data_IF_613349391449
#
_entry.id   IF_613349391449
#
_cell.length_a   1.000
_cell.length_b   1.000
_cell.length_c   1.000
_cell.angle_alpha   90.00
_cell.angle_beta   90.00
_cell.angle_gamma   90.00
#
_symmetry.space_group_name_H-M   'P 1'
#
loop_
_entity.id
_entity.type
_entity.pdbx_description
1 polymer ?
#
# COMPACT_ATOMS: atom_id res chain seq x y z
N UNK A 1 -26.63 1.96 0.78
CA UNK A 1 -25.89 3.14 0.48
C UNK A 1 -26.42 3.92 1.81
N UNK A 2 -25.24 4.87 2.07
CA UNK A 2 -25.41 6.21 2.78
C UNK A 2 -25.85 7.36 2.54
N UNK A 3 -26.93 8.15 2.66
CA UNK A 3 -27.51 9.30 1.93
C UNK A 3 -26.46 9.85 1.77
N UNK A 4 -26.05 10.51 0.58
CA UNK A 4 -25.40 11.41 0.37
C UNK A 4 -24.83 12.87 1.11
N UNK A 5 -26.03 13.17 1.83
CA UNK A 5 -25.72 14.42 2.42
C UNK A 5 -25.07 14.18 3.90
N UNK A 6 -25.15 12.77 4.36
CA UNK A 6 -24.45 12.05 5.46
C UNK A 6 -23.15 12.13 5.37
N UNK A 7 -22.62 11.49 3.77
CA UNK A 7 -21.23 11.21 3.61
C UNK A 7 -20.83 12.64 3.42
N UNK A 8 -21.50 13.97 2.96
CA UNK A 8 -20.78 15.13 2.48
C UNK A 8 -20.39 15.51 4.08
N UNK A 9 -20.96 15.21 4.96
CA UNK A 9 -21.09 15.85 6.49
C UNK A 9 -19.81 15.48 7.06
N UNK A 10 -18.98 14.21 6.82
CA UNK A 10 -18.24 13.15 7.38
C UNK A 10 -16.85 13.57 6.49
N UNK A 11 -16.84 13.83 5.20
CA UNK A 11 -15.69 14.70 4.52
C UNK A 11 -15.18 15.86 5.13
N UNK A 12 -13.44 16.31 5.06
CA UNK A 12 -12.74 17.38 5.48
C UNK A 12 -13.24 18.64 4.20
N UNK A 13 -13.43 19.57 4.67
CA UNK A 13 -13.96 20.68 3.99
C UNK A 13 -12.84 21.12 2.88
N UNK A 14 -13.36 21.20 1.47
CA UNK A 14 -12.82 21.93 0.29
C UNK A 14 -11.44 22.94 0.73
N UNK A 15 -12.07 23.99 1.53
CA UNK A 15 -10.96 25.23 2.12
C UNK A 15 -9.64 24.28 2.76
N UNK A 16 -9.80 23.46 3.78
CA UNK A 16 -8.85 22.71 4.14
C UNK A 16 -8.16 21.50 3.16
N UNK A 17 -8.85 21.32 2.36
CA UNK A 17 -8.15 20.54 1.04
C UNK A 17 -6.86 21.60 0.04
N UNK A 18 -7.64 22.27 0.02
CA UNK A 18 -6.83 23.52 -0.55
C UNK A 18 -5.49 24.22 -0.04
N UNK A 19 -5.64 24.03 1.39
CA UNK A 19 -4.62 24.01 2.32
C UNK A 19 -3.45 23.15 2.08
N UNK A 20 -3.67 22.18 2.24
CA UNK A 20 -3.27 20.81 2.42
C UNK A 20 -2.42 20.57 0.93
N UNK A 21 -2.96 20.64 -0.39
CA UNK A 21 -2.65 20.20 -1.28
C UNK A 21 -1.81 21.85 -1.91
N UNK A 22 -1.57 22.77 -0.94
CA UNK A 22 -0.66 24.04 -1.57
C UNK A 22 -1.47 24.77 -2.72
N UNK A 23 -2.65 24.69 -2.93
CA UNK A 23 -3.34 25.21 -4.05
C UNK A 23 -3.32 26.54 -3.68
N UNK A 24 -2.63 27.69 -4.43
CA UNK A 24 -2.91 29.29 -4.72
C UNK A 24 -4.28 29.49 -4.99
N UNK A 25 -4.38 30.76 -4.98
CA UNK A 25 -5.66 31.64 -4.50
C UNK A 25 -6.66 31.67 -6.59
N UNK A 26 -5.34 31.31 -7.56
CA UNK A 26 -6.12 31.13 -8.94
C UNK A 26 -6.85 29.78 -8.92
N UNK A 27 -6.30 28.64 -8.45
CA UNK A 27 -7.04 27.12 -8.68
C UNK A 27 -8.12 27.47 -8.05
N UNK A 28 -8.11 27.85 -6.74
CA UNK A 28 -9.52 28.01 -5.63
C UNK A 28 -10.31 29.16 -6.35
N UNK A 29 -10.46 30.07 -7.17
CA UNK A 29 -11.15 31.53 -7.60
C UNK A 29 -11.50 30.21 -8.99
N UNK A 30 -10.70 29.83 -9.84
CA UNK A 30 -11.20 29.10 -11.17
C UNK A 30 -11.92 27.83 -10.39
N UNK A 31 -12.02 27.10 -9.16
CA UNK A 31 -13.20 26.14 -9.41
C UNK A 31 -13.91 26.53 -8.42
N UNK A 32 -13.96 27.37 -7.94
CA UNK A 32 -15.29 28.76 -7.66
C UNK A 32 -16.13 29.00 -8.70
N UNK A 33 -15.62 29.40 -9.48
CA UNK A 33 -16.21 29.73 -10.95
C UNK A 33 -16.74 28.72 -11.48
N UNK A 34 -16.03 27.58 -11.25
CA UNK A 34 -16.84 26.17 -12.19
C UNK A 34 -17.79 26.07 -11.24
N UNK A 35 -18.12 26.32 -10.55
CA UNK A 35 -19.47 25.84 -9.32
C UNK A 35 -19.04 24.85 -8.24
N UNK A 36 -17.69 24.23 -8.33
CA UNK A 36 -16.96 23.54 -7.48
C UNK A 36 -16.74 24.02 -6.11
N UNK A 37 -17.84 23.84 -5.64
CA UNK A 37 -17.40 24.74 -3.95
C UNK A 37 -17.46 23.91 -2.77
N UNK A 38 -18.00 22.47 -2.92
CA UNK A 38 -17.67 21.49 -1.65
C UNK A 38 -16.72 20.07 -2.08
N UNK A 39 -16.21 19.55 -1.52
CA UNK A 39 -15.30 18.26 -1.68
C UNK A 39 -16.15 16.88 -1.90
N UNK A 40 -17.77 16.80 -1.67
CA UNK A 40 -18.21 15.92 -2.77
C UNK A 40 -18.47 16.06 -4.04
N UNK A 41 -18.69 17.47 -4.40
CA UNK A 41 -18.49 18.47 -5.68
C UNK A 41 -17.56 17.48 -6.84
N UNK A 42 -16.61 18.04 -5.97
CA UNK A 42 -15.14 17.44 -6.47
C UNK A 42 -14.68 16.39 -6.78
N UNK A 43 -15.21 15.83 -5.64
CA UNK A 43 -15.04 14.20 -5.70
C UNK A 43 -15.60 13.29 -6.85
N UNK A 44 -17.15 13.62 -7.42
CA UNK A 44 -18.09 13.53 -7.91
C UNK A 44 -17.85 13.75 -9.54
N UNK A 45 -17.22 14.95 -9.82
CA UNK A 45 -17.26 15.64 -11.20
C UNK A 45 -16.44 15.26 -12.23
N UNK A 46 -15.86 14.25 -12.19
CA UNK A 46 -14.95 13.52 -13.20
C UNK A 46 -15.23 11.68 -13.11
N UNK A 47 -14.95 10.69 -13.61
CA UNK A 47 -14.92 9.67 -13.12
C UNK A 47 -13.35 8.96 -12.84
N UNK A 48 -12.48 9.69 -12.73
CA UNK A 48 -11.14 9.20 -13.00
C UNK A 48 -9.95 10.33 -13.30
N UNK A 49 -9.04 10.55 -12.93
CA UNK A 49 -7.94 11.87 -13.12
C UNK A 49 -7.91 12.06 -14.50
N UNK A 50 -8.16 11.04 -15.44
CA UNK A 50 -7.79 11.54 -16.67
C UNK A 50 -8.98 12.13 -17.01
N UNK A 51 -10.55 12.05 -16.99
CA UNK A 51 -11.34 12.68 -17.03
C UNK A 51 -11.20 14.07 -16.61
N UNK A 52 -10.77 13.95 -15.10
CA UNK A 52 -10.60 15.58 -14.26
C UNK A 52 -9.18 16.13 -15.04
N UNK A 53 -8.39 15.49 -15.62
CA UNK A 53 -7.45 16.88 -16.29
C UNK A 53 -8.01 17.23 -17.63
N UNK A 54 -9.04 16.44 -18.33
CA UNK A 54 -9.34 16.86 -19.55
C UNK A 54 -10.48 17.96 -19.46
N UNK A 55 -11.45 17.64 -18.27
CA UNK A 55 -12.59 18.74 -18.19
C UNK A 55 -12.20 19.92 -17.33
N UNK A 56 -11.40 19.80 -16.26
CA UNK A 56 -10.93 21.02 -15.04
C UNK A 56 -9.65 21.11 -15.64
N UNK A 57 -8.46 20.74 -15.80
CA UNK A 57 -6.98 20.82 -15.66
C UNK A 57 -6.71 21.35 -16.83
N UNK A 58 -6.80 21.27 -17.90
CA UNK A 58 -6.61 20.99 -19.17
C UNK A 58 -7.47 22.51 -19.77
N UNK A 59 -8.28 22.80 -19.79
CA UNK A 59 -9.19 24.45 -19.70
C UNK A 59 -8.31 25.42 -18.35
N UNK A 60 -8.12 25.25 -17.54
CA UNK A 60 -7.28 25.76 -16.57
C UNK A 60 -5.87 26.98 -17.52
N UNK A 61 -5.13 25.08 -17.89
CA UNK A 61 -3.64 25.69 -18.49
C UNK A 61 -3.66 26.14 -19.68
N UNK A 62 -5.21 26.21 -20.32
CA UNK A 62 -5.04 26.78 -21.96
C UNK A 62 -5.35 28.33 -21.51
N UNK A 63 -5.89 28.74 -20.04
CA UNK A 63 -6.62 29.86 -20.27
C UNK A 63 -7.81 29.88 -20.23
N UNK A 64 -9.17 29.99 -19.71
CA UNK A 64 -10.51 29.96 -19.63
C UNK A 64 -11.15 31.21 -18.83
N UNK A 65 -11.73 31.85 -19.65
CA UNK A 65 -12.73 32.89 -18.86
C UNK A 65 -13.92 32.62 -19.32
N UNK A 66 -14.29 32.56 -17.22
CA UNK A 66 -15.62 32.69 -16.99
C UNK A 66 -16.24 33.80 -16.47
N UNK A 67 -17.27 33.93 -16.61
CA UNK A 67 -18.36 35.20 -16.00
C UNK A 67 -17.35 36.52 -16.41
N UNK A 68 -16.20 36.71 -17.16
CA UNK A 68 -15.80 37.83 -17.59
C UNK A 68 -14.37 37.77 -17.15
N UNK A 69 -13.88 36.62 -15.97
CA UNK A 69 -12.32 36.80 -15.57
C UNK A 69 -11.57 35.65 -16.52
N UNK A 70 -10.57 36.39 -16.59
CA UNK A 70 -9.58 34.83 -16.80
C UNK A 70 -8.79 34.25 -16.10
N UNK A 71 -8.88 32.88 -15.77
CA UNK A 71 -8.40 31.89 -15.48
C UNK A 71 -7.23 31.25 -15.66
N UNK A 72 -5.90 31.38 -15.63
CA UNK A 72 -4.80 30.59 -16.23
C UNK A 72 -3.89 30.48 -14.83
N UNK A 73 -3.07 29.31 -15.38
CA UNK A 73 -1.45 28.96 -14.51
C UNK A 73 -0.87 29.72 -14.67
N UNK A 74 0.13 30.16 -13.58
CA UNK A 74 1.26 31.02 -13.62
C UNK A 74 2.10 30.64 -14.70
N UNK A 75 2.59 31.01 -15.67
CA UNK A 75 3.74 30.90 -16.56
C UNK A 75 4.72 30.01 -16.07
N UNK A 76 5.15 28.78 -16.00
CA UNK A 76 6.14 27.74 -15.81
C UNK A 76 5.56 27.19 -14.90
N UNK A 77 4.49 27.64 -14.10
CA UNK A 77 4.04 26.76 -12.89
C UNK A 77 2.51 25.52 -13.25
N UNK A 78 2.81 25.40 -15.12
CA UNK A 78 1.88 24.30 -15.60
C UNK A 78 1.71 22.66 -15.13
N UNK A 79 2.90 22.56 -14.53
CA UNK A 79 3.32 21.29 -14.27
C UNK A 79 2.90 21.11 -12.56
N UNK A 80 3.02 21.82 -11.86
CA UNK A 80 2.94 22.45 -10.20
C UNK A 80 0.85 22.65 -10.23
N UNK A 81 0.70 23.25 -10.88
CA UNK A 81 -0.71 23.79 -10.62
C UNK A 81 -1.64 22.39 -11.34
N UNK A 82 -0.70 21.36 -12.61
CA UNK A 82 -1.50 20.40 -12.70
C UNK A 82 -1.63 19.16 -11.57
N UNK A 83 0.06 18.95 -10.75
CA UNK A 83 -0.07 17.71 -10.17
C UNK A 83 -0.99 18.70 -8.47
N UNK A 84 -1.19 19.83 -8.30
CA UNK A 84 -2.36 20.24 -7.10
C UNK A 84 -3.66 19.75 -7.72
N UNK A 85 -4.14 19.99 -8.59
CA UNK A 85 -5.72 19.96 -8.97
C UNK A 85 -5.62 18.66 -8.88
N UNK A 86 -4.65 17.73 -9.20
CA UNK A 86 -5.02 16.10 -9.96
C UNK A 86 -5.31 15.24 -8.18
N UNK A 87 -4.06 15.95 -7.13
CA UNK A 87 -3.95 15.42 -5.84
C UNK A 87 -5.36 15.98 -5.04
N UNK A 88 -5.50 17.09 -5.25
CA UNK A 88 -7.35 17.50 -4.57
C UNK A 88 -8.22 16.53 -5.34
N UNK A 89 -8.41 16.51 -6.31
CA UNK A 89 -9.29 15.38 -7.24
C UNK A 89 -9.49 13.68 -6.44
N UNK A 90 -7.78 13.65 -6.46
CA UNK A 90 -7.92 12.10 -5.75
C UNK A 90 -8.21 11.89 -4.17
N UNK A 91 -8.18 13.38 -3.66
CA UNK A 91 -8.31 12.80 -1.91
C UNK A 91 -9.29 13.15 -1.90
N UNK A 92 -10.03 14.34 -2.97
CA UNK A 92 -11.41 14.57 -2.18
C UNK A 92 -12.40 12.68 -2.74
N UNK A 93 -11.87 12.28 -3.94
CA UNK A 93 -12.60 10.98 -4.26
C UNK A 93 -12.42 9.75 -3.24
N UNK A 94 -11.07 9.62 -2.51
CA UNK A 94 -10.66 8.86 -1.97
C UNK A 94 -11.65 9.56 -0.23
N UNK A 95 -11.84 10.26 0.17
CA UNK A 95 -12.75 10.63 1.30
C UNK A 95 -14.51 9.97 0.80
N UNK A 96 -14.81 10.67 -0.54
CA UNK A 96 -15.88 10.43 -0.64
C UNK A 96 -16.29 8.13 -0.83
N UNK A 97 -15.36 7.62 -1.24
CA UNK A 97 -15.45 6.11 -1.16
C UNK A 97 -15.04 5.71 0.11
N UNK A 98 -14.48 6.55 1.28
CA UNK A 98 -14.16 5.94 2.74
C UNK A 98 -15.47 5.87 3.39
N UNK A 99 -16.76 7.34 2.97
CA UNK A 99 -17.35 7.61 3.93
C UNK A 99 -19.07 7.00 3.23
N UNK A 100 -18.97 6.63 1.89
CA UNK A 100 -20.38 6.11 1.22
C UNK A 100 -20.00 4.70 1.14
N UNK A 101 -19.33 3.67 2.21
CA UNK A 101 -19.46 2.25 2.41
C UNK A 101 -20.81 2.27 3.69
N UNK A 102 -21.60 1.84 3.29
CA UNK A 102 -22.59 1.18 4.49
C UNK A 102 -21.88 0.59 5.52
N UNK A 103 -22.30 0.61 6.93
CA UNK A 103 -22.00 -1.00 7.94
C UNK A 103 -22.16 -1.96 7.87
N UNK A 104 -21.19 -2.76 7.29
CA UNK A 104 -21.69 -4.60 6.86
C UNK A 104 -21.56 -5.02 8.42
N UNK A 105 -23.21 -5.41 9.06
CA UNK A 105 -23.43 -6.33 10.27
C UNK A 105 -22.61 -7.71 10.24
N UNK A 106 -22.14 -7.73 10.99
CA UNK A 106 -21.34 -9.26 11.24
C UNK A 106 -22.29 -10.54 10.51
N UNK A 107 -22.24 -10.91 9.72
CA UNK A 107 -23.16 -12.83 9.85
C UNK A 107 -22.24 -13.77 10.89
N UNK A 108 -23.20 -14.45 11.42
CA UNK A 108 -22.38 -15.63 12.23
C UNK A 108 -21.72 -16.46 10.81
N UNK A 109 -20.76 -17.40 11.81
CA UNK A 109 -20.22 -18.49 10.95
C UNK A 109 -20.83 -19.69 10.71
N UNK A 110 -21.22 -20.21 9.79
CA UNK A 110 -21.78 -21.56 9.73
C UNK A 110 -20.35 -22.58 8.90
N UNK A 111 -20.51 -23.75 9.51
CA UNK A 111 -20.01 -24.98 9.50
C UNK A 111 -19.97 -25.68 7.99
N UNK A 112 -19.29 -26.03 7.43
CA UNK A 112 -18.57 -26.71 6.21
C UNK A 112 -19.81 -28.24 5.94
N UNK A 113 -19.91 -28.30 5.07
CA UNK A 113 -20.40 -29.45 4.18
C UNK A 113 -20.29 -29.38 2.79
N UNK A 114 -19.48 -30.43 2.58
CA UNK A 114 -19.03 -30.64 0.74
C UNK A 114 -19.81 -31.66 0.27
N UNK A 115 -20.18 -31.26 -1.15
CA UNK A 115 -20.37 -32.10 -1.84
C UNK A 115 -20.54 -31.01 -3.43
N UNK A 116 -20.36 -32.08 -4.29
CA UNK A 116 -20.56 -32.37 -5.79
C UNK A 116 -20.37 -31.24 -6.82
N UNK A 117 -20.02 -31.70 -8.12
CA UNK A 117 -19.94 -30.54 -9.23
C UNK A 117 -21.35 -30.61 -9.65
N UNK A 118 -22.11 -29.75 -10.75
CA UNK A 118 -22.19 -29.89 -12.17
C UNK A 118 -22.12 -28.56 -13.01
N UNK A 119 -21.30 -28.98 -14.01
CA UNK A 119 -21.08 -27.86 -14.59
C UNK A 119 -22.61 -27.45 -15.37
N UNK A 120 -22.85 -26.39 -15.55
CA UNK A 120 -23.39 -25.34 -16.91
C UNK A 120 -22.60 -24.08 -17.26
N UNK A 121 -22.32 -24.76 -19.03
CA UNK A 121 -21.59 -23.41 -19.60
C UNK A 121 -22.40 -22.03 -19.60
N UNK A 122 -21.67 -20.98 -19.91
CA UNK A 122 -22.08 -19.99 -20.60
C UNK A 122 -20.76 -18.99 -20.83
N UNK A 123 -20.30 -18.76 -22.37
CA UNK A 123 -19.71 -17.63 -22.74
C UNK A 123 -21.01 -17.34 -23.37
N UNK A 124 -20.79 -15.83 -23.12
CA UNK A 124 -20.02 -14.97 -24.40
C UNK A 124 -19.34 -13.89 -24.19
N UNK A 125 -18.47 -13.20 -25.25
CA UNK A 125 -17.76 -11.68 -25.40
C UNK A 125 -17.26 -10.91 -24.54
N UNK A 126 -15.45 -11.16 -24.49
CA UNK A 126 -14.73 -10.06 -24.42
C UNK A 126 -14.96 -8.69 -25.43
N UNK A 127 -15.22 -7.66 -24.86
CA UNK A 127 -14.94 -6.52 -25.31
C UNK A 127 -13.60 -5.67 -24.45
N UNK A 128 -12.60 -5.84 -25.32
CA UNK A 128 -11.28 -5.46 -24.61
C UNK A 128 -11.36 -3.64 -24.48
N UNK A 129 -11.46 -3.71 -23.46
CA UNK A 129 -11.68 -2.29 -22.74
C UNK A 129 -10.43 -1.92 -21.84
N UNK A 130 -10.26 -0.66 -22.35
CA UNK A 130 -8.39 -0.36 -21.67
C UNK A 130 -8.44 -0.75 -19.99
N UNK A 131 -8.07 -1.38 -19.84
CA UNK A 131 -8.15 -1.74 -18.12
C UNK A 131 -7.80 -0.49 -17.19
N UNK A 132 -8.50 0.20 -16.41
CA UNK A 132 -8.55 0.67 -15.44
C UNK A 132 -7.83 0.29 -14.67
N UNK A 133 -6.26 0.72 -14.45
CA UNK A 133 -5.34 0.48 -13.09
C UNK A 133 -5.87 1.36 -12.21
N UNK A 134 -6.76 0.25 -10.83
CA UNK A 134 -6.53 1.05 -9.63
C UNK A 134 -5.72 1.70 -9.14
N UNK A 135 -5.94 3.11 -8.92
CA UNK A 135 -4.96 3.78 -8.24
C UNK A 135 -4.38 3.56 -6.53
N UNK A 136 -4.78 2.57 -5.96
CA UNK A 136 -4.87 2.46 -4.53
C UNK A 136 -4.73 0.86 -4.43
N UNK A 137 -3.99 0.00 -3.38
CA UNK A 137 -3.41 -1.69 -3.19
C UNK A 137 -5.14 -1.75 -2.48
N UNK A 138 -5.59 -3.14 -2.96
CA UNK A 138 -6.71 -3.45 -2.24
C UNK A 138 -6.26 -3.43 -0.64
N UNK A 139 -7.64 -3.28 0.05
CA UNK A 139 -7.46 -4.21 1.42
C UNK A 139 -7.60 -5.74 1.66
N UNK A 140 -7.81 -6.42 0.80
CA UNK A 140 -8.34 -7.87 0.52
C UNK A 140 -7.13 -8.19 -0.33
N UNK A 141 -6.65 -9.43 -0.09
CA UNK A 141 -5.32 -10.05 -1.29
C UNK A 141 -6.14 -10.92 -1.52
N UNK A 142 -7.06 -10.95 -2.48
CA UNK A 142 -8.09 -11.76 -3.62
C UNK A 142 -7.40 -12.68 -3.94
N UNK A 143 -6.00 -12.81 -4.68
CA UNK A 143 -5.02 -13.77 -5.03
C UNK A 143 -4.30 -14.95 -4.19
N UNK A 144 -4.79 -15.01 -2.88
CA UNK A 144 -3.95 -15.89 -2.01
C UNK A 144 -4.23 -17.06 -2.08
N UNK A 145 -5.21 -17.24 -2.72
CA UNK A 145 -5.67 -18.94 -2.77
C UNK A 145 -4.77 -19.45 -3.92
N UNK A 146 -5.03 -18.37 -5.23
CA UNK A 146 -3.87 -18.79 -6.45
C UNK A 146 -3.04 -18.72 -6.49
N UNK A 147 -2.22 -18.03 -5.72
CA UNK A 147 -0.59 -18.36 -4.85
C UNK A 147 -0.24 -19.28 -4.91
N UNK A 148 -0.67 -19.52 -3.22
CA UNK A 148 -0.64 -20.87 -2.89
C UNK A 148 -0.32 -21.65 -3.48
N UNK A 149 -1.94 -22.17 -4.40
CA UNK A 149 -1.79 -23.41 -5.38
C UNK A 149 -0.92 -23.45 -6.17
N UNK A 150 -0.48 -22.07 -6.98
CA UNK A 150 1.03 -22.03 -7.73
C UNK A 150 2.19 -22.33 -7.11
N UNK A 151 2.08 -22.18 -5.52
CA UNK A 151 3.13 -22.67 -4.85
C UNK A 151 3.60 -24.14 -5.09
N UNK A 152 2.72 -24.65 -4.18
CA UNK A 152 2.08 -26.10 -4.21
C UNK A 152 1.86 -26.85 -5.11
N UNK A 153 2.03 -26.63 -6.26
CA UNK A 153 1.67 -27.11 -7.84
C UNK A 153 3.45 -27.31 -8.20
N UNK A 154 4.56 -26.60 -8.25
CA UNK A 154 5.89 -27.56 -8.16
C UNK A 154 6.22 -28.07 -7.13
N UNK A 155 6.58 -29.42 -7.86
CA UNK A 155 7.06 -30.53 -7.47
C UNK A 155 8.54 -30.40 -6.73
N UNK A 156 8.37 -30.96 -5.29
CA UNK A 156 10.20 -31.32 -5.12
C UNK A 156 10.01 -32.72 -4.52
N UNK A 157 10.96 -33.29 -5.09
CA UNK A 157 11.15 -34.76 -5.12
C UNK A 157 10.14 -35.94 -5.10
N UNK A 158 9.18 -35.03 -6.24
CA UNK A 158 7.99 -35.87 -6.74
C UNK A 158 6.85 -35.71 -5.86
N UNK A 159 7.44 -34.75 -4.99
CA UNK A 159 6.06 -34.23 -3.48
C UNK A 159 5.61 -32.91 -3.72
N UNK A 160 4.60 -32.55 -3.94
CA UNK A 160 3.96 -31.38 -3.67
C UNK A 160 4.04 -30.85 -2.38
N UNK A 161 5.27 -29.50 -2.69
CA UNK A 161 5.38 -28.49 -1.48
C UNK A 161 4.51 -28.06 -0.72
N UNK A 162 4.48 -27.97 0.58
CA UNK A 162 2.98 -27.00 0.97
C UNK A 162 3.68 -25.68 1.55
N UNK A 163 2.97 -24.99 1.04
CA UNK A 163 3.33 -23.22 2.18
C UNK A 163 3.05 -23.00 3.28
N UNK A 164 3.96 -22.35 3.85
CA UNK A 164 3.68 -21.94 5.45
C UNK A 164 2.72 -21.13 5.70
N UNK A 165 1.25 -21.29 5.04
CA UNK A 165 0.28 -20.28 5.49
C UNK A 165 0.63 -19.38 7.22
N UNK A 166 0.90 -20.24 7.94
CA UNK A 166 0.71 -19.38 9.41
C UNK A 166 1.99 -18.14 9.63
N UNK A 167 2.88 -18.34 8.75
CA UNK A 167 3.52 -16.75 8.74
C UNK A 167 3.00 -15.89 8.44
N UNK A 168 2.13 -16.12 7.12
CA UNK A 168 1.71 -14.64 7.06
C UNK A 168 0.00 -14.22 7.13
N UNK A 169 -0.73 -15.46 7.19
CA UNK A 169 -1.86 -15.19 8.09
C UNK A 169 -2.29 -14.32 8.63
N UNK A 170 -3.26 -13.47 8.43
CA UNK A 170 -3.44 -11.76 9.21
C UNK A 170 -3.07 -10.78 8.66
N UNK A 171 -2.01 -11.49 7.86
CA UNK A 171 -1.15 -9.80 6.95
C UNK A 171 -1.69 -9.57 5.72
N UNK A 172 -2.46 -9.74 5.35
CA UNK A 172 -3.38 -9.88 3.65
C UNK A 172 -2.91 -8.40 3.46
N UNK A 173 -3.71 -7.23 4.05
CA UNK A 173 -3.48 -5.91 3.89
C UNK A 173 -1.76 -5.79 3.31
N UNK A 174 -1.09 -6.46 3.47
CA UNK A 174 0.19 -6.11 3.45
C UNK A 174 0.45 -6.82 1.90
N UNK A 175 0.46 -7.91 2.02
CA UNK A 175 0.36 -8.89 0.82
C UNK A 175 -0.34 -8.17 -0.34
N UNK A 176 -1.90 -7.93 -0.02
CA UNK A 176 -2.16 -7.25 -1.34
C UNK A 176 -1.60 -5.86 -1.69
N UNK A 177 -1.27 -4.75 -1.21
CA UNK A 177 -0.28 -3.88 -0.85
C UNK A 177 0.91 -4.40 -2.13
N UNK A 178 2.03 -5.40 -1.72
CA UNK A 178 2.92 -5.77 -2.04
C UNK A 178 2.19 -6.34 -3.84
N UNK A 179 1.43 -7.76 -3.63
CA UNK A 179 1.40 -7.37 -5.06
C UNK A 179 0.75 -6.68 -6.33
N UNK A 180 0.10 -5.75 -5.50
CA UNK A 180 -0.40 -4.60 -6.17
C UNK A 180 0.82 -4.02 -6.86
N UNK A 181 1.71 -3.50 -6.38
CA UNK A 181 2.60 -2.98 -6.56
C UNK A 181 3.45 -3.70 -7.64
N UNK A 182 3.35 -5.19 -7.18
CA UNK A 182 4.44 -5.91 -8.03
C UNK A 182 3.79 -6.09 -9.29
N UNK A 183 2.25 -6.18 -9.44
CA UNK A 183 1.43 -6.59 -11.02
C UNK A 183 1.11 -5.40 -11.62
N UNK A 184 0.72 -4.20 -11.03
CA UNK A 184 -0.06 -2.91 -11.14
C UNK A 184 0.98 -2.13 -11.49
N UNK A 185 1.39 -1.38 -10.43
CA UNK A 185 2.01 0.33 -10.69
C UNK A 185 3.75 0.07 -10.67
N UNK A 186 4.33 -1.05 -10.54
CA UNK A 186 5.47 -1.13 -10.37
C UNK A 186 6.40 -0.59 -9.68
N UNK A 187 5.64 0.35 -8.81
CA UNK A 187 6.26 1.30 -7.84
C UNK A 187 6.09 0.70 -6.47
N UNK A 188 7.81 0.08 -5.80
CA UNK A 188 7.86 -0.61 -4.95
C UNK A 188 8.01 0.29 -3.83
N UNK A 189 7.39 -0.05 -2.61
CA UNK A 189 7.51 0.50 -1.23
C UNK A 189 7.96 -0.93 -0.38
N UNK A 190 9.40 -0.55 0.27
CA UNK A 190 10.18 -1.40 1.21
C UNK A 190 9.30 -2.37 2.07
N UNK A 191 9.27 -2.81 2.62
CA UNK A 191 8.70 -3.74 3.60
C UNK A 191 8.88 -3.73 4.51
N UNK A 192 8.73 -3.57 5.86
CA UNK A 192 9.30 -2.92 6.81
C UNK A 192 9.57 -4.19 8.11
N UNK A 193 10.93 -5.04 8.59
CA UNK A 193 10.53 -6.04 9.52
C UNK A 193 9.68 -6.17 10.36
N UNK A 194 8.62 -5.04 11.00
CA UNK A 194 7.89 -4.88 11.64
C UNK A 194 6.29 -4.94 10.95
N UNK A 195 6.78 -4.63 9.68
CA UNK A 195 5.29 -4.82 9.23
C UNK A 195 4.09 -6.00 9.18
N UNK A 196 4.78 -7.04 8.79
CA UNK A 196 3.92 -8.47 8.18
C UNK A 196 4.05 -8.93 9.99
N UNK A 197 4.57 -8.66 10.92
CA UNK A 197 4.92 -9.71 12.26
C UNK A 197 3.79 -8.91 13.34
N UNK A 198 3.39 -7.20 12.89
CA UNK A 198 2.28 -6.92 13.60
C UNK A 198 0.89 -6.99 13.37
N UNK A 199 1.02 -7.29 11.88
CA UNK A 199 -0.50 -8.06 11.34
C UNK A 199 -0.85 -9.30 11.66
N UNK A 200 -0.01 -10.25 11.55
CA UNK A 200 -0.03 -11.87 10.86
C UNK A 200 -1.01 -12.44 12.40
N UNK A 201 -1.47 -12.93 12.51
CA UNK A 201 -2.30 -14.03 13.58
C UNK A 201 -1.87 -14.65 14.67
N UNK A 202 -0.70 -15.34 13.55
CA UNK A 202 0.13 -15.84 14.81
C UNK A 202 1.48 -15.74 14.65
N UNK A 203 2.27 -16.17 16.31
CA UNK A 203 3.53 -16.22 16.30
C UNK A 203 3.94 -17.75 15.65
N UNK A 204 5.60 -17.54 15.56
CA UNK A 204 6.46 -18.69 15.04
C UNK A 204 6.22 -19.90 15.93
N UNK A 205 6.40 -19.90 17.03
CA UNK A 205 5.39 -20.46 18.06
C UNK A 205 4.07 -21.07 18.11
N UNK A 206 2.98 -20.50 17.36
CA UNK A 206 1.80 -21.27 17.05
C UNK A 206 0.70 -20.52 17.77
N UNK A 207 1.48 -19.54 18.80
CA UNK A 207 0.46 -18.71 19.66
C UNK A 207 -0.63 -17.72 18.55
N UNK A 208 -1.59 -17.06 19.78
CA UNK A 208 -1.98 -15.93 18.81
C UNK A 208 -1.22 -14.85 19.22
N UNK A 209 -0.76 -13.77 18.29
CA UNK A 209 -0.11 -12.70 18.13
C UNK A 209 -0.80 -11.53 19.20
N UNK A 210 0.03 -11.20 20.36
CA UNK A 210 -0.25 -10.09 21.13
C UNK A 210 -0.21 -8.67 20.11
N UNK A 211 0.41 -8.46 19.00
CA UNK A 211 0.50 -7.55 18.34
C UNK A 211 -0.26 -7.02 18.01
N UNK A 212 -0.93 -8.15 16.57
CA UNK A 212 -2.19 -7.65 15.98
C UNK A 212 -3.42 -7.60 16.88
N UNK A 213 -3.77 -8.03 18.25
CA UNK A 213 -4.47 -7.47 19.08
C UNK A 213 -4.59 -6.33 19.71
N UNK A 214 -3.15 -6.21 19.89
CA UNK A 214 -2.75 -4.45 20.22
C UNK A 214 -3.01 -3.53 19.15
N UNK A 215 -2.54 -3.88 18.20
CA UNK A 215 -2.98 -2.98 16.85
C UNK A 215 -4.16 -2.49 16.40
N UNK A 216 -4.84 -4.01 16.65
CA UNK A 216 -6.17 -3.57 16.56
C UNK A 216 -7.27 -3.27 17.33
N UNK A 217 -6.57 -3.22 19.12
CA UNK A 217 -7.10 -2.35 19.86
C UNK A 217 -7.28 -0.82 19.80
N UNK A 218 -5.23 -0.53 19.24
CA UNK A 218 -5.16 0.69 19.50
C UNK A 218 -5.48 1.93 17.60
N UNK A 219 -6.26 0.72 16.97
CA UNK A 219 -6.96 1.14 15.59
C UNK A 219 -8.32 1.72 16.15
N UNK A 220 -8.76 0.76 16.61
CA UNK A 220 -10.09 1.08 17.40
C UNK A 220 -10.37 1.96 19.32
N UNK A 221 -9.21 2.40 19.30
CA UNK A 221 -9.30 3.28 20.56
C UNK A 221 -8.32 4.50 20.02
N UNK A 222 -9.10 5.78 19.54
CA UNK A 222 -8.03 7.15 19.64
C UNK A 222 -6.99 6.92 18.74
N UNK A 223 -7.69 7.94 17.44
CA UNK A 223 -6.26 8.72 16.82
C UNK A 223 -5.79 9.72 17.72
N UNK A 224 -4.56 9.00 18.10
CA UNK A 224 -3.75 10.37 18.71
C UNK A 224 -3.14 11.26 17.88
N UNK A 225 -3.66 12.67 18.27
CA UNK A 225 -3.11 13.84 17.61
C UNK A 225 -1.96 14.16 18.52
N UNK A 226 -1.11 14.23 17.56
CA UNK A 226 0.21 15.29 17.78
C UNK A 226 -0.30 16.69 17.42
N UNK A 227 1.09 17.32 18.59
CA UNK A 227 0.48 18.93 17.63
C UNK A 227 1.67 19.17 17.00
N UNK A 228 1.55 19.55 15.82
CA UNK A 228 3.06 19.76 15.09
C UNK A 228 2.29 21.76 14.76
N UNK A 229 3.27 22.63 14.96
CA UNK A 229 3.16 23.75 14.56
C UNK A 229 1.69 24.18 14.83
N UNK A 230 0.82 24.13 16.04
CA UNK A 230 -0.13 24.48 16.50
C UNK A 230 -1.32 23.99 16.04
N UNK A 231 -1.33 23.09 15.04
CA UNK A 231 -2.34 21.96 14.46
C UNK A 231 -2.25 21.01 15.15
N UNK A 232 -3.30 20.22 15.19
CA UNK A 232 -3.40 18.86 15.73
C UNK A 232 -3.57 17.84 14.41
N UNK A 233 -2.36 17.66 14.07
CA UNK A 233 -2.21 16.36 13.19
C UNK A 233 -2.41 14.41 13.77
N UNK A 234 -3.08 13.69 13.06
CA UNK A 234 -3.29 12.47 13.20
C UNK A 234 -1.81 12.03 13.66
N UNK A 235 -1.31 11.08 14.67
CA UNK A 235 0.16 10.41 14.82
C UNK A 235 -0.01 9.57 13.95
N UNK A 236 0.54 9.46 13.09
CA UNK A 236 0.38 7.78 12.27
C UNK A 236 1.01 6.98 13.26
N UNK A 237 0.28 5.84 13.44
CA UNK A 237 0.88 4.86 14.40
C UNK A 237 1.71 4.14 14.21
N UNK A 238 2.84 4.47 15.17
CA UNK A 238 4.28 4.22 15.03
C UNK A 238 4.39 2.71 14.28
N UNK A 239 4.69 2.43 13.47
CA UNK A 239 4.49 1.05 12.69
C UNK A 239 5.62 0.42 14.14
N UNK A 240 5.34 -1.00 14.50
CA UNK A 240 6.13 -1.48 15.33
C UNK A 240 7.51 -1.80 14.84
N UNK A 241 7.93 -1.69 15.27
CA UNK A 241 9.65 -1.96 14.72
C UNK A 241 10.23 -3.44 15.71
N UNK A 242 10.98 -4.91 15.36
CA UNK A 242 11.56 -5.40 16.21
C UNK A 242 12.48 -5.35 16.49
N UNK A 243 13.10 -5.41 18.47
CA UNK A 243 14.08 -4.31 19.11
C UNK A 243 14.97 -5.87 19.46
N UNK A 244 14.82 -7.17 19.12
CA UNK A 244 15.37 -8.11 19.42
C UNK A 244 16.25 -9.18 18.41
N UNK A 245 17.08 -9.90 18.44
CA UNK A 245 17.86 -10.90 17.29
C UNK A 245 16.59 -11.52 16.64
N UNK A 246 15.95 -12.39 17.39
CA UNK A 246 14.73 -13.04 17.62
C UNK A 246 13.74 -12.88 16.77
N UNK A 247 13.14 -11.25 17.07
CA UNK A 247 12.21 -10.24 16.40
C UNK A 247 12.87 -9.95 14.99
N UNK A 248 13.98 -9.79 14.51
CA UNK A 248 14.94 -9.70 13.70
C UNK A 248 14.83 -11.05 12.65
N UNK A 249 15.19 -11.97 13.06
CA UNK A 249 15.34 -13.53 12.41
C UNK A 249 14.04 -13.39 11.99
N UNK A 250 12.81 -13.58 12.32
CA UNK A 250 11.28 -13.29 12.53
C UNK A 250 10.94 -13.04 11.46
N UNK A 251 11.13 -11.24 11.60
CA UNK A 251 10.81 -10.15 10.36
C UNK A 251 11.16 -10.65 9.06
N UNK A 252 12.94 -10.84 8.84
CA UNK A 252 13.69 -11.33 7.43
C UNK A 252 12.29 -12.96 7.14
N UNK A 253 12.36 -13.93 8.24
CA UNK A 253 11.48 -15.05 7.84
C UNK A 253 10.42 -14.96 6.91
N UNK A 254 9.17 -13.98 7.44
CA UNK A 254 8.28 -13.11 7.13
C UNK A 254 8.26 -12.83 5.87
N UNK A 255 9.47 -11.74 5.63
CA UNK A 255 9.09 -11.36 4.73
C UNK A 255 9.82 -12.46 3.14
N UNK A 256 10.21 -13.20 3.80
CA UNK A 256 11.09 -14.30 2.81
C UNK A 256 9.92 -14.65 2.17
N UNK A 257 8.78 -15.12 3.29
CA UNK A 257 7.46 -15.99 2.96
C UNK A 257 6.56 -15.05 2.37
N UNK A 258 6.86 -13.89 1.71
CA UNK A 258 6.45 -12.95 1.40
C UNK A 258 6.84 -12.68 0.06
N UNK A 259 7.50 -12.56 -0.13
CA UNK A 259 8.09 -12.29 -1.52
C UNK A 259 7.95 -14.10 -2.36
N UNK A 260 8.39 -14.88 -1.85
CA UNK A 260 8.28 -15.95 -2.60
C UNK A 260 6.67 -16.62 -3.41
N UNK A 261 5.84 -16.15 -2.08
CA UNK A 261 4.92 -16.38 -2.52
C UNK A 261 4.14 -15.71 -3.23
N UNK A 262 4.31 -13.91 -3.35
CA UNK A 262 4.23 -13.31 -4.49
C UNK A 262 5.35 -12.94 -5.98
N UNK A 263 5.76 -14.23 -5.57
CA UNK A 263 7.10 -14.25 -6.73
C UNK A 263 7.89 -13.15 -6.92
N UNK A 264 8.34 -12.47 -6.08
CA UNK A 264 9.01 -11.09 -6.28
C UNK A 264 10.62 -11.58 -6.02
N UNK A 265 11.11 -11.92 -7.30
CA UNK A 265 12.45 -12.46 -7.39
C UNK A 265 12.34 -13.74 -7.23
N UNK A 266 13.76 -13.97 -8.07
CA UNK A 266 13.43 -15.35 -8.25
C UNK A 266 14.27 -16.23 -6.85
N UNK A 267 13.43 -17.21 -6.71
CA UNK A 267 13.44 -17.99 -4.96
C UNK A 267 14.20 -18.56 -4.82
N UNK A 268 15.34 -18.68 -5.37
CA UNK A 268 16.82 -19.00 -4.81
C UNK A 268 17.35 -17.79 -4.52
N UNK A 269 17.58 -16.21 -4.74
CA UNK A 269 18.18 -15.00 -4.77
C UNK A 269 17.17 -14.85 -3.34
N UNK A 270 15.89 -15.11 -3.22
CA UNK A 270 15.67 -14.74 -2.15
C UNK A 270 16.01 -14.97 -0.58
N UNK A 271 15.78 -16.63 -0.95
CA UNK A 271 16.32 -17.01 0.20
C UNK A 271 17.80 -17.15 0.71
N UNK A 272 18.66 -17.03 -0.64
CA UNK A 272 20.12 -16.80 -0.44
C UNK A 272 20.23 -14.96 0.10
N UNK A 273 19.70 -14.25 -0.10
CA UNK A 273 19.71 -12.74 1.06
C UNK A 273 19.24 -13.08 2.51
N UNK A 274 17.71 -13.63 2.31
CA UNK A 274 17.21 -13.58 3.88
C UNK A 274 17.99 -14.86 4.66
N UNK A 275 18.93 -16.04 3.89
CA UNK A 275 19.78 -16.74 4.79
C UNK A 275 20.77 -16.04 5.26
N UNK A 276 21.41 -15.36 4.34
CA UNK A 276 22.57 -13.92 4.47
C UNK A 276 22.07 -12.99 5.73
N UNK A 277 20.97 -12.37 5.60
CA UNK A 277 20.72 -11.48 6.79
C UNK A 277 20.44 -11.94 8.24
N UNK A 278 20.10 -12.97 8.27
CA UNK A 278 19.79 -14.07 9.54
C UNK A 278 21.59 -14.33 10.00
N UNK A 279 21.92 -14.93 9.25
CA UNK A 279 23.43 -15.44 9.42
C UNK A 279 24.32 -14.13 9.64
N UNK A 280 24.10 -12.76 9.53
CA UNK A 280 24.92 -11.50 9.50
C UNK A 280 24.61 -11.20 11.14
N UNK A 281 22.74 -11.09 11.03
CA UNK A 281 22.12 -11.17 12.46
C UNK A 281 22.85 -11.56 13.67
N UNK A 282 22.57 -13.16 13.15
CA UNK A 282 23.16 -13.71 14.54
C UNK A 282 24.05 -13.93 14.76
N UNK A 283 25.94 -13.57 13.69
CA UNK A 283 26.46 -13.63 13.88
C UNK A 283 27.42 -11.99 14.77
N UNK A 284 26.44 -10.82 14.87
CA UNK A 284 26.86 -9.62 15.31
C UNK A 284 24.99 -9.09 16.06
N UNK A 285 25.09 -9.81 17.06
CA UNK A 285 23.85 -10.18 18.06
C UNK A 285 23.44 -8.72 18.47
N UNK A 286 24.59 -7.95 18.87
CA UNK A 286 24.73 -6.69 19.50
C UNK A 286 24.64 -5.96 18.46
N UNK A 287 25.38 -5.67 17.21
CA UNK A 287 24.72 -4.58 16.15
C UNK A 287 23.31 -4.86 15.48
N UNK A 288 22.42 -5.52 16.10
CA UNK A 288 20.84 -5.81 15.55
C UNK A 288 20.69 -4.34 15.22
N UNK A 289 20.53 -3.48 15.76
CA UNK A 289 19.74 -1.85 15.55
C UNK A 289 20.53 -1.88 14.28
N UNK A 290 22.00 -1.62 13.76
CA UNK A 290 22.30 -1.42 13.05
C UNK A 290 22.25 -2.10 11.53
N UNK A 291 21.93 -3.39 12.02
CA UNK A 291 21.34 -4.39 10.99
C UNK A 291 20.35 -4.55 10.63
N UNK A 292 19.37 -3.67 11.04
CA UNK A 292 18.35 -3.86 10.55
C UNK A 292 17.77 -2.21 9.88
N UNK A 293 19.32 -1.30 10.15
CA UNK A 293 18.78 -0.27 9.04
C UNK A 293 19.15 -0.69 8.06
N UNK A 294 20.06 -1.85 7.70
CA UNK A 294 20.65 -2.45 5.96
C UNK A 294 19.19 -2.57 5.64
N UNK A 295 18.14 -3.42 6.13
CA UNK A 295 17.23 -3.89 5.52
C UNK A 295 16.15 -3.14 4.37
N UNK A 296 15.84 -1.90 4.45
CA UNK A 296 15.11 -1.33 2.65
C UNK A 296 16.37 -1.38 1.94
N UNK A 297 17.64 -1.14 2.09
CA UNK A 297 18.58 -0.79 1.05
C UNK A 297 18.68 -1.86 0.04
N UNK A 298 18.39 -3.36 0.47
CA UNK A 298 19.08 -4.52 -0.40
C UNK A 298 17.49 -4.60 -0.82
N UNK A 299 16.07 -4.39 -0.58
CA UNK A 299 14.64 -4.56 -1.13
C UNK A 299 14.71 -3.80 -2.82
N UNK A 300 15.64 -3.06 -3.06
CA UNK A 300 15.53 -2.24 -4.40
C UNK A 300 16.48 -3.39 -5.29
N UNK A 301 17.34 -3.85 -4.75
CA UNK A 301 18.56 -5.11 -5.38
C UNK A 301 17.81 -6.12 -5.75
N UNK A 302 17.22 -6.62 -5.44
CA UNK A 302 16.20 -7.78 -5.17
C UNK A 302 15.25 -7.80 -6.59
N UNK A 303 14.68 -6.18 -6.43
CA UNK A 303 13.83 -5.81 -7.72
C UNK A 303 14.39 -5.44 -9.15
N UNK A 304 15.96 -5.08 -9.45
CA UNK A 304 16.07 -4.91 -10.70
C UNK A 304 16.66 -5.93 -11.69
N UNK A 305 16.58 -7.75 -11.54
CA UNK A 305 17.34 -8.16 -11.43
C UNK A 305 18.74 -8.15 -11.56
N UNK A 306 19.42 -8.54 -10.96
CA UNK A 306 20.70 -9.12 -10.80
C UNK A 306 21.64 -8.97 -10.99
N UNK A 307 22.38 -8.28 -11.94
CA UNK A 307 23.06 -7.91 -12.48
C UNK A 307 24.38 -6.97 -11.80
N UNK A 308 24.28 -6.56 -10.54
CA UNK A 308 25.10 -6.07 -10.18
C UNK A 308 25.96 -6.73 -8.55
N UNK A 309 26.18 -7.92 -9.00
CA UNK A 309 26.17 -8.96 -7.49
C UNK A 309 27.81 -9.36 -7.57
N UNK A 310 28.63 -8.41 -7.19
CA UNK A 310 29.52 -8.86 -6.48
C UNK A 310 30.47 -7.64 -5.42
N UNK A 311 30.43 -6.26 -6.18
CA UNK A 311 31.66 -5.29 -5.60
C UNK A 311 30.88 -4.77 -4.00
N UNK A 312 30.26 -4.20 -4.32
CA UNK A 312 29.91 -3.48 -2.63
C UNK A 312 29.85 -4.18 -1.27
N UNK A 313 29.09 -5.76 -1.49
CA UNK A 313 29.25 -6.68 -0.51
C UNK A 313 30.35 -7.02 0.27
N UNK A 314 30.82 -7.29 0.05
CA UNK A 314 32.64 -7.92 -0.05
C UNK A 314 33.40 -6.63 0.62
N UNK A 315 33.29 -5.63 0.23
CA UNK A 315 34.06 -4.54 0.75
C UNK A 315 33.74 -4.16 2.48
N UNK A 316 32.82 -4.54 2.94
CA UNK A 316 32.56 -4.60 4.56
C UNK A 316 33.42 -5.26 5.18
N UNK A 317 33.49 -6.49 4.40
CA UNK A 317 34.18 -7.80 5.22
C UNK A 317 36.07 -7.62 5.16
N UNK A 318 36.35 -6.41 4.85
CA UNK A 318 37.72 -6.35 4.93
C UNK A 318 38.20 -4.25 5.39
N UNK A 319 38.97 -4.50 6.37
CA UNK A 319 39.42 -3.67 7.41
C UNK A 319 38.90 -2.83 7.90
N UNK A 320 38.60 -2.53 9.25
CA UNK A 320 38.48 -2.11 10.29
C UNK A 320 39.68 -2.46 11.51
N UNK A 321 40.42 -2.85 11.25
CA UNK A 321 41.32 -3.51 12.29
C UNK A 321 42.89 -2.65 11.31
N UNK A 322 43.05 -2.13 10.86
CA UNK A 322 45.33 -1.69 11.38
C UNK A 322 45.12 -0.43 10.65
N UNK A 323 45.10 0.40 11.54
CA UNK A 323 45.72 2.24 11.56
C UNK A 323 45.28 2.89 12.91
#
# INVERSE_FOLDING_TARGET
>A
MAAAPTVASQMVPLGELFNTAGAGDGIRHYLAAKKISTTPTLALIAKNAEDFTTMIVAPFLAGVTIDGQDHKAEAGDEPVATAIMIHLFVEARRQWDIFSQAPTAPQPQAAAATAAQTAAGNTPTAAATAAHIPDRPPKTFAAWTQQVTAYEEKLFDGKRRTFPVQELLGAEEVLARMWFEHTVTKMYTPVTLGEILCRRTWTPGRMLNPLAAERAAKSAGSKALRLEHGALVPEEPSEWSPWGLLSTIDGANAARWAWILLGIGEEADVIKYADWFVAKARAHADMVPAIQAFWPEEQYLLRRGGEERHERCGDLAGDRRAS
#
